data_IF_439246749142
#
_entry.id   IF_439246749142
#
_cell.length_a   1.000
_cell.length_b   1.000
_cell.length_c   1.000
_cell.angle_alpha   90.00
_cell.angle_beta   90.00
_cell.angle_gamma   90.00
#
_symmetry.space_group_name_H-M   'P 1'
#
loop_
_entity.id
_entity.type
_entity.pdbx_description
1 polymer ?
#
# COMPACT_ATOMS: atom_id res chain seq x y z
N UNK A 1 45.01 15.19 -42.62
CA UNK A 1 46.37 15.12 -42.52
C UNK A 1 46.47 13.26 -42.39
N UNK A 2 46.61 12.22 -43.40
CA UNK A 2 46.89 11.59 -43.59
C UNK A 2 48.26 10.99 -42.89
N UNK A 3 48.21 9.98 -42.18
CA UNK A 3 49.53 8.83 -42.14
C UNK A 3 49.04 7.19 -41.64
N UNK A 4 48.88 6.20 -42.90
CA UNK A 4 49.18 5.22 -42.49
C UNK A 4 50.52 4.89 -42.53
N UNK A 5 50.81 3.72 -41.95
CA UNK A 5 52.12 3.15 -42.00
C UNK A 5 51.90 2.13 -41.46
N UNK A 6 51.37 0.77 -41.75
CA UNK A 6 51.74 -0.65 -41.69
C UNK A 6 53.14 -0.73 -41.43
N UNK A 7 53.63 -1.38 -40.15
CA UNK A 7 54.81 -2.41 -39.98
C UNK A 7 53.98 -3.68 -39.21
N UNK A 8 54.53 -4.62 -39.68
CA UNK A 8 54.33 -5.60 -39.05
C UNK A 8 55.26 -6.26 -38.60
N UNK A 9 55.29 -6.71 -37.29
CA UNK A 9 56.31 -7.61 -36.29
C UNK A 9 55.78 -8.24 -35.16
N UNK A 10 55.26 -9.34 -35.24
CA UNK A 10 55.34 -10.73 -34.93
C UNK A 10 55.50 -10.26 -33.38
N UNK A 11 54.75 -11.23 -31.85
CA UNK A 11 54.90 -12.39 -31.36
C UNK A 11 54.10 -12.28 -29.76
N UNK A 12 54.30 -13.20 -29.27
CA UNK A 12 53.21 -13.38 -27.62
C UNK A 12 51.69 -12.99 -27.68
N UNK A 13 50.82 -14.06 -27.75
CA UNK A 13 51.00 -14.65 -27.37
C UNK A 13 50.25 -14.07 -25.40
N UNK A 14 48.99 -14.50 -24.91
CA UNK A 14 48.70 -15.45 -24.76
C UNK A 14 46.76 -15.23 -24.64
N UNK A 15 45.85 -16.29 -24.22
CA UNK A 15 44.86 -16.51 -23.58
C UNK A 15 43.22 -15.42 -23.87
N UNK A 16 42.75 -16.05 -24.85
CA UNK A 16 41.23 -15.34 -24.42
C UNK A 16 41.07 -16.28 -22.97
N UNK A 17 40.38 -15.13 -22.21
CA UNK A 17 39.44 -15.91 -21.48
C UNK A 17 38.06 -15.46 -21.42
N UNK A 18 37.16 -15.86 -21.51
CA UNK A 18 35.87 -15.61 -22.28
C UNK A 18 35.08 -15.46 -20.36
N UNK A 19 34.08 -14.84 -20.16
CA UNK A 19 34.03 -14.24 -18.79
C UNK A 19 32.41 -15.06 -19.26
N UNK A 20 32.67 -16.27 -18.20
CA UNK A 20 31.36 -17.54 -18.17
C UNK A 20 30.97 -16.69 -16.74
N UNK A 21 29.56 -16.56 -16.91
CA UNK A 21 28.28 -16.53 -16.18
C UNK A 21 27.89 -17.49 -15.84
N UNK A 22 28.45 -18.45 -14.37
CA UNK A 22 27.66 -19.50 -14.29
C UNK A 22 26.81 -19.08 -12.66
N UNK A 23 25.32 -19.65 -13.49
CA UNK A 23 24.28 -19.66 -12.89
C UNK A 23 24.33 -21.45 -12.06
N UNK A 24 24.46 -20.79 -10.78
CA UNK A 24 23.70 -22.45 -10.59
C UNK A 24 22.34 -22.30 -9.39
N UNK A 25 21.76 -23.14 -9.98
CA UNK A 25 20.25 -23.21 -9.69
C UNK A 25 19.89 -24.72 -8.88
N UNK A 26 20.23 -24.79 -7.88
CA UNK A 26 20.67 -25.97 -7.01
C UNK A 26 19.05 -26.53 -6.14
N UNK A 27 18.03 -27.32 -6.33
CA UNK A 27 16.88 -27.81 -6.11
C UNK A 27 17.12 -28.76 -5.09
N UNK A 28 16.46 -28.40 -4.41
CA UNK A 28 15.11 -29.68 -3.15
C UNK A 28 16.38 -30.38 -2.13
N UNK A 29 15.40 -30.21 -1.07
CA UNK A 29 14.77 -31.23 0.06
C UNK A 29 15.86 -31.34 1.35
N UNK A 30 15.42 -31.35 1.92
CA UNK A 30 14.86 -32.29 3.58
C UNK A 30 16.16 -32.47 4.48
N UNK A 31 16.20 -31.76 5.73
CA UNK A 31 16.18 -32.36 7.10
C UNK A 31 15.47 -31.24 7.88
N UNK A 32 14.79 -31.75 9.11
CA UNK A 32 13.77 -31.23 9.86
C UNK A 32 14.18 -31.57 10.90
N UNK A 33 15.53 -29.69 11.48
CA UNK A 33 15.90 -29.78 13.01
C UNK A 33 15.20 -28.58 13.45
N UNK A 34 14.13 -28.35 14.26
CA UNK A 34 13.86 -27.47 15.10
C UNK A 34 15.27 -26.94 15.57
N UNK A 35 15.74 -25.52 15.76
CA UNK A 35 16.20 -24.96 16.95
C UNK A 35 15.54 -23.35 17.03
N UNK A 36 14.62 -23.96 18.38
CA UNK A 36 13.94 -22.57 19.31
C UNK A 36 15.45 -22.10 19.83
N UNK A 37 15.26 -20.56 19.56
CA UNK A 37 16.34 -19.68 20.45
C UNK A 37 15.45 -18.12 20.37
N UNK A 38 15.01 -17.96 21.55
CA UNK A 38 14.87 -16.91 21.37
C UNK A 38 15.67 -16.22 22.02
N UNK A 39 15.94 -14.64 21.54
CA UNK A 39 14.90 -13.18 21.77
C UNK A 39 15.87 -12.47 20.73
N UNK A 40 15.13 -11.66 19.88
CA UNK A 40 14.30 -10.52 19.86
C UNK A 40 13.50 -10.48 18.63
N UNK A 41 12.54 -10.48 19.49
CA UNK A 41 11.58 -9.55 17.75
C UNK A 41 11.20 -8.79 17.67
N UNK A 42 11.88 -7.93 16.61
CA UNK A 42 11.65 -7.02 16.08
C UNK A 42 10.29 -7.13 15.37
N UNK A 43 9.51 -7.14 15.65
CA UNK A 43 8.30 -7.15 15.06
C UNK A 43 8.40 -5.64 13.88
N UNK A 44 8.14 -5.75 12.80
CA UNK A 44 7.98 -4.57 12.19
C UNK A 44 6.80 -4.02 12.08
N UNK A 45 7.37 -3.00 13.11
CA UNK A 45 6.06 -2.28 13.17
C UNK A 45 6.29 -0.86 12.23
N UNK A 46 5.32 -1.18 10.81
CA UNK A 46 5.56 0.06 10.17
C UNK A 46 5.58 -0.35 8.35
N UNK A 47 5.80 -1.64 8.10
CA UNK A 47 5.70 -2.36 6.92
C UNK A 47 4.52 -1.85 6.38
N UNK A 48 4.58 -0.56 5.87
CA UNK A 48 3.97 0.75 5.05
C UNK A 48 2.84 1.25 5.62
N UNK A 49 3.01 2.17 6.08
CA UNK A 49 2.43 3.35 6.74
C UNK A 49 2.42 3.88 5.41
N UNK A 50 0.81 4.43 4.54
CA UNK A 50 1.18 5.42 3.40
C UNK A 50 -0.46 5.74 3.66
N UNK A 51 -0.70 7.02 2.83
CA UNK A 51 -1.84 7.97 2.74
C UNK A 51 -2.63 6.42 1.73
N UNK A 52 -3.97 5.92 1.83
CA UNK A 52 -4.84 5.19 1.07
C UNK A 52 -5.48 6.55 -0.22
N UNK A 53 -5.22 7.55 -0.27
CA UNK A 53 -5.89 8.19 -1.43
C UNK A 53 -4.24 9.37 -1.54
N UNK A 54 -4.23 10.06 -2.64
CA UNK A 54 -3.41 10.63 -3.35
C UNK A 54 -3.40 12.38 -2.65
N UNK A 55 -4.81 12.78 -2.26
CA UNK A 55 -5.12 13.83 -1.79
C UNK A 55 -5.27 14.06 -0.70
N UNK A 56 -4.63 13.46 0.51
CA UNK A 56 -4.06 13.61 1.66
C UNK A 56 -3.68 15.07 2.20
N UNK A 57 -2.80 15.53 1.36
CA UNK A 57 -2.27 17.16 1.60
C UNK A 57 -2.95 17.75 1.65
N UNK A 58 -4.28 18.04 0.56
CA UNK A 58 -5.38 18.81 0.86
C UNK A 58 -6.04 18.55 2.21
N UNK A 59 -6.06 18.00 3.14
CA UNK A 59 -6.25 17.77 3.81
C UNK A 59 -6.52 17.67 5.39
N UNK A 60 -4.62 18.16 5.26
CA UNK A 60 -3.85 18.12 6.80
C UNK A 60 -4.52 18.88 7.48
N UNK A 61 -4.92 19.31 7.29
CA UNK A 61 -5.86 20.27 8.28
C UNK A 61 -7.21 20.02 8.89
N UNK A 62 -7.42 18.75 8.45
CA UNK A 62 -8.47 17.84 9.39
C UNK A 62 -7.69 16.85 10.01
N UNK A 63 -6.61 16.81 10.37
CA UNK A 63 -5.75 15.80 11.13
C UNK A 63 -6.01 15.95 12.58
N UNK A 64 -6.29 17.93 12.88
CA UNK A 64 -5.99 18.11 14.58
C UNK A 64 -8.53 17.85 14.67
N UNK A 65 -9.10 17.86 13.55
CA UNK A 65 -10.49 17.71 14.00
C UNK A 65 -10.75 16.41 14.25
N UNK A 66 -11.41 16.44 15.38
CA UNK A 66 -11.60 15.35 16.15
C UNK A 66 -12.87 14.34 15.66
N UNK A 67 -13.67 15.77 15.07
CA UNK A 67 -14.87 14.93 13.78
C UNK A 67 -14.24 14.05 12.38
N UNK A 68 -13.54 14.60 12.08
CA UNK A 68 -12.76 13.57 11.05
C UNK A 68 -11.30 12.99 11.19
N UNK A 69 -10.65 12.91 12.33
CA UNK A 69 -10.17 12.31 13.22
C UNK A 69 -10.02 10.59 13.00
N UNK A 70 -11.13 10.26 12.75
CA UNK A 70 -11.56 8.86 12.43
C UNK A 70 -11.60 8.50 10.94
N UNK A 71 -11.63 9.15 9.93
CA UNK A 71 -11.62 9.23 8.42
C UNK A 71 -9.75 9.46 8.08
N UNK A 72 -9.21 10.47 8.72
CA UNK A 72 -7.70 10.60 8.92
C UNK A 72 -7.31 9.51 8.86
N UNK A 73 -7.47 8.86 9.91
CA UNK A 73 -6.92 7.20 10.67
C UNK A 73 -7.52 6.26 9.60
N UNK A 74 -8.43 6.15 8.46
CA UNK A 74 -8.76 4.82 7.16
C UNK A 74 -7.97 5.40 6.30
N UNK A 75 -7.58 7.06 5.96
CA UNK A 75 -7.76 7.48 4.66
C UNK A 75 -6.19 8.09 4.34
N UNK A 76 -5.31 8.83 5.65
CA UNK A 76 -4.89 9.80 5.24
C UNK A 76 -3.34 9.77 6.39
N UNK A 77 -2.97 8.46 7.20
CA UNK A 77 -2.28 8.06 8.04
C UNK A 77 -0.70 9.19 8.11
N UNK A 78 -0.40 8.56 6.88
CA UNK A 78 0.90 8.83 6.64
C UNK A 78 1.34 10.85 6.63
N UNK A 79 0.13 11.18 6.42
CA UNK A 79 -0.19 13.12 6.06
C UNK A 79 0.01 13.60 7.74
N UNK A 80 -1.04 12.34 8.91
CA UNK A 80 -1.39 13.21 9.38
C UNK A 80 -0.65 12.61 10.97
N UNK A 81 0.77 12.20 10.32
CA UNK A 81 1.57 11.43 11.32
C UNK A 81 0.95 10.59 12.35
N UNK A 82 0.16 9.78 11.98
CA UNK A 82 -0.75 8.66 12.73
C UNK A 82 -0.03 7.13 12.61
N UNK A 83 0.97 7.29 11.37
CA UNK A 83 1.61 5.86 11.23
C UNK A 83 2.33 5.44 12.66
N UNK A 84 1.94 3.98 13.06
CA UNK A 84 2.24 3.47 14.08
C UNK A 84 3.91 3.97 14.09
N UNK A 85 4.29 3.99 15.50
CA UNK A 85 5.88 4.28 15.47
C UNK A 85 6.48 2.93 16.30
N UNK A 86 7.97 2.53 16.18
CA UNK A 86 8.45 1.56 16.28
C UNK A 86 8.36 0.83 18.10
N UNK A 87 8.26 1.77 18.77
CA UNK A 87 7.60 1.50 20.36
C UNK A 87 5.91 0.58 20.27
N UNK A 88 5.54 0.69 19.50
CA UNK A 88 4.43 0.20 18.76
C UNK A 88 2.88 1.01 19.41
N UNK A 89 3.25 2.12 19.51
CA UNK A 89 2.31 3.52 19.78
C UNK A 89 1.62 3.85 18.22
N UNK A 90 0.32 2.95 18.41
CA UNK A 90 -0.43 3.67 17.43
C UNK A 90 -1.50 4.83 17.84
N UNK A 91 -1.05 5.73 16.57
CA UNK A 91 -2.06 7.10 17.26
C UNK A 91 -3.89 7.12 16.82
N UNK A 92 -4.10 6.03 16.12
CA UNK A 92 -5.35 5.33 15.81
C UNK A 92 -5.80 4.56 16.65
N UNK A 93 -5.25 4.29 17.31
CA UNK A 93 -5.46 3.04 18.30
C UNK A 93 -6.54 3.26 19.37
N UNK A 94 -7.97 2.94 19.37
CA UNK A 94 -9.50 3.42 20.03
C UNK A 94 -9.52 4.61 19.64
N UNK A 95 -9.33 5.55 18.55
CA UNK A 95 -10.45 6.18 17.92
C UNK A 95 -11.13 5.28 16.81
N UNK A 96 -11.39 4.18 16.80
CA UNK A 96 -12.29 3.30 16.46
C UNK A 96 -12.77 2.51 17.32
N UNK A 97 -13.07 3.22 18.52
CA UNK A 97 -13.51 2.20 19.74
C UNK A 97 -15.54 2.46 19.42
N UNK A 98 -15.89 2.87 18.21
CA UNK A 98 -16.88 2.24 17.71
C UNK A 98 -16.70 0.79 16.69
N UNK A 99 -16.97 -0.26 17.53
CA UNK A 99 -16.62 -1.59 17.16
C UNK A 99 -16.86 -1.88 15.81
N UNK A 100 -15.78 -2.41 15.16
CA UNK A 100 -15.77 -2.62 13.61
C UNK A 100 -17.17 -3.24 13.58
N UNK A 101 -17.98 -2.68 12.58
CA UNK A 101 -18.99 -2.80 12.56
C UNK A 101 -19.42 -3.96 12.67
N UNK A 102 -20.36 -4.60 13.36
CA UNK A 102 -20.77 -6.43 14.03
C UNK A 102 -21.94 -6.85 12.69
N UNK A 103 -22.30 -6.27 12.04
CA UNK A 103 -22.31 -6.98 10.85
C UNK A 103 -21.42 -6.52 10.01
N UNK A 104 -20.68 -7.44 9.45
CA UNK A 104 -19.63 -7.33 8.00
C UNK A 104 -20.47 -6.48 6.93
N UNK A 105 -20.10 -5.48 6.02
CA UNK A 105 -20.83 -4.99 5.15
C UNK A 105 -21.12 -6.08 4.42
N UNK A 106 -22.39 -6.07 4.19
CA UNK A 106 -22.95 -7.34 3.12
C UNK A 106 -22.20 -7.09 1.96
N UNK A 107 -21.26 -8.40 1.43
CA UNK A 107 -20.56 -8.77 0.74
C UNK A 107 -21.53 -8.53 -0.75
N UNK A 108 -21.06 -7.59 -1.19
CA UNK A 108 -21.10 -6.72 -2.30
C UNK A 108 -20.48 -7.59 -3.40
N UNK A 109 -20.06 -8.08 -4.26
CA UNK A 109 -19.09 -8.39 -4.98
C UNK A 109 -18.59 -6.91 -5.38
N UNK A 110 -17.16 -6.58 -6.03
CA UNK A 110 -16.57 -5.60 -6.40
C UNK A 110 -17.32 -5.10 -6.99
N UNK A 111 -17.60 -5.63 -8.35
CA UNK A 111 -18.85 -5.19 -9.19
C UNK A 111 -20.20 -4.73 -9.18
N UNK A 112 -20.57 -5.01 -7.82
CA UNK A 112 -22.24 -4.88 -7.47
C UNK A 112 -22.61 -3.54 -7.25
N UNK A 113 -22.99 -3.14 -8.20
CA UNK A 113 -23.88 -1.55 -8.10
C UNK A 113 -24.57 -1.79 -7.05
N UNK A 114 -24.40 -1.89 -5.77
CA UNK A 114 -25.71 -1.05 -4.18
C UNK A 114 -24.56 -0.75 -3.52
N UNK A 115 -25.92 0.00 -2.83
CA UNK A 115 -25.45 0.54 -1.46
C UNK A 115 -25.50 -0.41 -0.17
N UNK A 116 -24.37 -0.63 0.39
CA UNK A 116 -24.29 -1.61 1.29
C UNK A 116 -24.18 -0.84 3.02
N UNK A 117 -23.99 -0.02 2.79
CA UNK A 117 -24.60 1.11 4.12
C UNK A 117 -25.93 1.53 4.45
N UNK A 118 -27.05 1.52 5.68
CA UNK A 118 -28.38 1.55 5.56
C UNK A 118 -28.68 3.04 5.78
N UNK A 119 -27.98 4.32 5.40
CA UNK A 119 -27.97 5.42 5.59
C UNK A 119 -27.33 6.21 4.49
N UNK A 120 -26.87 5.61 3.43
CA UNK A 120 -26.52 5.97 2.16
C UNK A 120 -27.34 7.56 1.63
N UNK A 121 -29.03 7.74 1.99
CA UNK A 121 -29.90 8.44 1.85
C UNK A 121 -29.00 10.02 2.55
N UNK A 122 -29.42 9.70 3.81
CA UNK A 122 -28.57 10.83 4.99
C UNK A 122 -27.17 10.83 4.72
N UNK A 123 -26.59 10.21 3.86
CA UNK A 123 -25.14 10.76 3.54
C UNK A 123 -24.68 11.40 2.17
N UNK A 124 -25.91 10.87 1.27
CA UNK A 124 -25.29 11.62 0.13
C UNK A 124 -24.88 12.81 -0.41
N UNK A 125 -25.41 13.89 0.75
CA UNK A 125 -23.98 15.41 0.66
C UNK A 125 -22.69 14.75 0.35
N UNK A 126 -22.27 13.75 1.47
CA UNK A 126 -20.71 13.64 0.80
C UNK A 126 -20.28 12.77 0.01
N UNK A 127 -21.02 12.45 -1.36
CA UNK A 127 -20.80 11.79 -2.73
C UNK A 127 -19.92 12.97 -3.03
N UNK A 128 -20.00 14.27 -2.85
CA UNK A 128 -19.63 15.48 -3.41
C UNK A 128 -17.74 16.11 -2.85
N UNK A 129 -17.84 14.88 -1.69
CA UNK A 129 -17.10 15.24 -0.54
C UNK A 129 -15.92 14.46 -1.38
N UNK A 130 -14.58 14.68 -2.10
CA UNK A 130 -13.45 13.96 -2.23
C UNK A 130 -12.83 13.49 -1.33
N UNK A 131 -12.78 13.72 -0.28
CA UNK A 131 -12.17 13.26 1.30
C UNK A 131 -13.02 11.66 1.82
N UNK A 132 -14.45 12.13 1.09
CA UNK A 132 -15.16 10.81 1.84
C UNK A 132 -15.24 9.92 0.46
N UNK A 133 -14.98 10.23 -0.73
CA UNK A 133 -15.37 9.74 -1.98
C UNK A 133 -14.91 7.98 -1.64
N UNK A 134 -13.96 8.08 -1.72
CA UNK A 134 -13.33 6.29 -1.11
C UNK A 134 -14.61 5.33 -0.23
N UNK A 135 -14.73 6.03 0.59
CA UNK A 135 -16.13 5.46 1.88
C UNK A 135 -17.46 5.33 0.80
N UNK A 136 -17.68 6.61 0.18
CA UNK A 136 -18.91 6.51 -1.08
C UNK A 136 -18.68 5.30 -2.04
N UNK A 137 -17.55 5.03 -2.99
CA UNK A 137 -17.25 4.05 -3.54
C UNK A 137 -17.36 2.51 -2.87
N UNK A 138 -16.95 2.63 -1.15
CA UNK A 138 -17.14 0.72 -0.87
C UNK A 138 -18.82 0.95 0.01
N UNK A 139 -19.14 1.80 0.27
CA UNK A 139 -20.47 1.48 0.59
C UNK A 139 -21.77 1.96 0.32
N UNK A 140 -21.38 2.81 -0.31
CA UNK A 140 -22.72 4.31 -0.76
C UNK A 140 -22.86 4.43 -2.77
N UNK A 141 -21.88 3.49 -3.06
CA UNK A 141 -22.05 3.61 -4.49
C UNK A 141 -22.58 3.70 -5.56
N UNK A 142 -23.95 2.94 -5.13
CA UNK A 142 -25.33 3.29 -5.66
C UNK A 142 -26.09 4.71 -5.85
N UNK A 143 -26.20 5.25 -4.52
CA UNK A 143 -26.51 6.41 -3.94
C UNK A 143 -26.03 8.11 -4.60
N UNK A 144 -24.75 7.10 -4.77
CA UNK A 144 -23.26 8.35 -5.10
C UNK A 144 -23.80 8.43 -6.44
N UNK A 145 -24.22 7.52 -7.03
CA UNK A 145 -24.07 7.36 -8.82
C UNK A 145 -22.83 7.13 -9.30
N UNK A 146 -21.83 6.22 -8.57
CA UNK A 146 -20.37 6.01 -8.73
C UNK A 146 -20.02 4.41 -9.09
N UNK A 147 -21.60 3.89 -9.72
CA UNK A 147 -21.09 2.26 -9.90
C UNK A 147 -20.16 2.09 -11.33
N UNK A 148 -20.10 3.27 -12.47
CA UNK A 148 -19.59 2.80 -13.32
C UNK A 148 -18.11 3.84 -13.30
N UNK A 149 -17.76 4.48 -12.06
CA UNK A 149 -16.88 5.80 -11.68
C UNK A 149 -15.73 4.40 -11.51
N UNK A 150 -14.12 4.86 -12.89
CA UNK A 150 -13.37 4.67 -12.45
C UNK A 150 -12.45 4.71 -11.17
N UNK A 151 -12.82 5.58 -10.02
CA UNK A 151 -12.27 5.21 -8.80
C UNK A 151 -12.81 4.54 -7.67
N UNK A 152 -14.36 3.78 -8.30
CA UNK A 152 -14.84 2.94 -7.36
C UNK A 152 -14.52 1.31 -8.35
N UNK A 153 -13.86 1.45 -9.08
CA UNK A 153 -13.61 -0.34 -9.90
C UNK A 153 -12.63 -0.87 -9.59
N UNK A 154 -11.54 -0.14 -8.85
CA UNK A 154 -10.33 -0.64 -8.76
C UNK A 154 -10.32 -1.57 -7.45
#
# INVERSE_FOLDING_TARGET
MFKIKFVLLLLFGIAVVASQVDFENDADAADSTTTVAAEDGTTEVGENCEDAIPDCIKYAYECENDKYKPLMCGMCKKTCNFCPTADGMDPCAGIYTIPPPTTPPPTAGPDECIDTANNCDKTAYECKNTLYKPLMCKYCKKTCGLCDDPVCLA
#
